data_IF_921565438848
#
_entry.id   IF_921565438848
#
_cell.length_a   1.000
_cell.length_b   1.000
_cell.length_c   1.000
_cell.angle_alpha   90.00
_cell.angle_beta   90.00
_cell.angle_gamma   90.00
#
_symmetry.space_group_name_H-M   'P 1'
#
loop_
_entity.id
_entity.type
_entity.pdbx_description
1 polymer ?
#
# COMPACT_ATOMS: atom_id res chain seq x y z
N UNK A 1 29.30 9.84 10.38
CA UNK A 1 28.58 8.97 9.15
C UNK A 1 26.96 7.94 10.36
N UNK A 2 27.56 7.25 11.42
CA UNK A 2 26.39 6.90 12.07
C UNK A 2 25.71 7.92 12.51
N UNK A 3 25.44 8.88 12.74
CA UNK A 3 24.33 9.93 12.77
C UNK A 3 22.99 10.44 12.65
N UNK A 4 23.88 10.67 11.13
CA UNK A 4 22.84 10.94 10.04
C UNK A 4 21.87 10.14 10.10
N UNK A 5 22.46 8.73 9.79
CA UNK A 5 21.43 7.77 9.41
C UNK A 5 20.72 7.54 10.96
N UNK A 6 20.93 7.58 12.22
CA UNK A 6 20.00 7.31 12.88
C UNK A 6 18.76 8.18 13.09
N UNK A 7 18.88 9.47 12.94
CA UNK A 7 18.06 10.15 12.47
C UNK A 7 16.90 9.83 11.43
N UNK A 8 17.32 9.41 10.50
CA UNK A 8 16.24 9.05 9.37
C UNK A 8 14.69 8.46 10.22
N UNK A 9 14.90 7.61 10.85
CA UNK A 9 13.57 6.43 11.35
C UNK A 9 13.36 7.32 12.63
N UNK A 10 13.64 8.96 13.05
CA UNK A 10 12.97 9.12 14.33
C UNK A 10 11.66 9.53 14.32
N UNK A 11 11.79 9.96 13.06
CA UNK A 11 10.13 10.79 12.55
C UNK A 11 9.48 9.79 11.62
N UNK A 12 8.51 8.97 11.27
CA UNK A 12 7.87 8.90 10.80
C UNK A 12 6.37 9.65 10.17
N UNK A 13 6.88 9.75 9.00
CA UNK A 13 6.58 11.12 7.63
C UNK A 13 6.41 12.30 7.81
N UNK A 14 7.61 11.97 8.65
CA UNK A 14 8.63 13.41 9.04
C UNK A 14 9.54 14.09 7.99
N UNK A 15 9.94 14.95 7.95
CA UNK A 15 10.75 15.37 6.39
C UNK A 15 10.40 16.01 5.36
N UNK A 16 11.41 16.61 4.08
CA UNK A 16 10.57 16.57 3.06
C UNK A 16 11.02 15.34 2.02
N UNK A 17 10.38 14.99 1.02
CA UNK A 17 10.25 13.99 -0.39
C UNK A 17 11.77 13.26 -0.14
N UNK A 18 13.00 14.26 0.07
CA UNK A 18 13.97 12.99 0.02
C UNK A 18 14.37 12.47 1.32
N UNK A 19 14.21 12.60 2.48
CA UNK A 19 14.19 12.21 3.51
C UNK A 19 13.18 10.87 3.19
N UNK A 20 11.54 11.00 2.67
CA UNK A 20 10.98 10.04 2.58
C UNK A 20 11.67 9.01 1.85
N UNK A 21 11.97 9.29 0.41
CA UNK A 21 13.05 8.34 -0.54
C UNK A 21 13.78 7.34 0.02
N UNK A 22 14.82 8.43 1.13
CA UNK A 22 15.48 7.32 2.08
C UNK A 22 15.23 6.44 3.10
N UNK A 23 13.97 6.70 3.83
CA UNK A 23 13.16 5.76 4.82
C UNK A 23 12.65 4.28 3.55
N UNK A 24 11.82 4.77 2.94
CA UNK A 24 11.70 3.60 1.52
C UNK A 24 12.53 2.92 1.09
N UNK A 25 13.97 3.67 0.85
CA UNK A 25 15.12 2.88 0.36
C UNK A 25 15.37 1.77 1.83
N UNK A 26 15.33 2.34 2.42
CA UNK A 26 15.93 1.80 3.96
C UNK A 26 14.94 0.26 4.24
N UNK A 27 13.34 1.03 3.86
CA UNK A 27 12.63 -0.01 4.48
C UNK A 27 12.88 -1.58 3.11
N UNK A 28 12.91 -1.19 1.92
CA UNK A 28 12.42 -1.62 0.65
C UNK A 28 13.96 -2.35 0.64
N UNK A 29 14.67 -1.81 0.10
CA UNK A 29 16.24 -2.77 -0.16
C UNK A 29 16.81 -2.92 1.04
N UNK A 30 16.64 -2.44 2.16
CA UNK A 30 17.57 -2.52 3.33
C UNK A 30 16.95 -3.77 3.82
N UNK A 31 15.99 -3.74 4.02
CA UNK A 31 14.70 -4.97 4.62
C UNK A 31 14.77 -6.43 4.11
N UNK A 32 15.28 -6.28 2.69
CA UNK A 32 15.65 -7.52 1.51
C UNK A 32 16.95 -7.69 1.99
N UNK A 33 17.84 -6.87 1.87
CA UNK A 33 19.19 -7.08 2.36
C UNK A 33 19.68 -7.73 3.44
N UNK A 34 18.70 -7.48 4.85
CA UNK A 34 18.50 -7.77 6.12
C UNK A 34 18.38 -9.12 6.51
N UNK A 35 17.06 -9.31 5.65
CA UNK A 35 16.43 -10.95 5.35
C UNK A 35 17.11 -11.88 4.91
N UNK A 36 17.93 -11.35 4.10
CA UNK A 36 19.25 -12.43 3.47
C UNK A 36 20.39 -12.35 4.59
N UNK A 37 20.77 -11.74 5.22
CA UNK A 37 21.93 -11.45 5.75
C UNK A 37 21.43 -12.77 7.41
N UNK A 38 20.31 -12.37 7.35
CA UNK A 38 19.73 -13.41 8.56
C UNK A 38 19.07 -14.73 8.18
N UNK A 39 19.80 -14.98 7.01
CA UNK A 39 19.56 -16.17 6.08
C UNK A 39 17.56 -17.26 6.36
N UNK A 40 16.62 -15.65 6.27
CA UNK A 40 15.67 -15.58 6.54
C UNK A 40 14.93 -15.66 5.05
N UNK A 41 14.63 -16.91 4.49
CA UNK A 41 14.08 -17.29 3.14
C UNK A 41 12.77 -16.91 3.34
N UNK A 42 11.57 -16.57 2.31
CA UNK A 42 10.38 -16.52 2.07
C UNK A 42 10.28 -16.57 0.74
N UNK A 43 8.85 -17.34 0.48
CA UNK A 43 8.46 -17.90 -0.46
C UNK A 43 7.07 -16.20 -1.23
N UNK A 44 6.64 -15.62 -0.60
CA UNK A 44 5.84 -14.50 -0.87
C UNK A 44 6.49 -13.29 0.31
N UNK A 45 5.95 -11.94 -0.79
CA UNK A 45 6.46 -10.69 -0.31
C UNK A 45 5.19 -9.91 -0.70
N UNK A 46 4.89 -9.17 0.95
CA UNK A 46 3.65 -8.10 0.84
C UNK A 46 3.93 -6.51 1.12
N UNK A 47 3.94 -6.46 -0.13
CA UNK A 47 4.14 -4.72 -0.34
C UNK A 47 3.10 -4.15 0.53
N UNK A 48 2.73 -3.61 1.77
CA UNK A 48 2.06 -2.77 2.12
C UNK A 48 2.12 -1.31 2.07
N UNK A 49 1.45 -0.76 1.70
CA UNK A 49 1.65 0.39 0.10
C UNK A 49 3.04 0.78 -0.28
N UNK A 50 2.70 1.75 -1.19
CA UNK A 50 4.12 1.73 -2.11
C UNK A 50 5.06 2.25 -1.21
N UNK A 51 5.36 2.90 -0.10
CA UNK A 51 6.88 2.82 0.79
C UNK A 51 7.08 1.13 0.76
N UNK A 52 7.13 0.31 0.20
CA UNK A 52 7.60 -0.63 0.35
C UNK A 52 7.97 -1.64 -0.32
N UNK A 53 7.67 -0.62 -1.27
CA UNK A 53 7.83 -1.33 -3.01
C UNK A 53 8.98 -1.83 -3.61
N UNK A 54 10.14 -0.99 -2.97
CA UNK A 54 11.77 -1.22 -3.22
C UNK A 54 12.05 -2.37 -3.12
N UNK A 55 11.46 -3.04 -2.10
CA UNK A 55 11.55 -4.57 -1.60
C UNK A 55 12.01 -5.18 -3.16
N UNK A 56 10.75 -5.52 -3.97
CA UNK A 56 10.93 -5.75 -5.13
C UNK A 56 11.95 -5.76 -5.58
N UNK A 57 12.82 -4.12 -6.66
CA UNK A 57 13.62 -4.22 -6.58
C UNK A 57 15.03 -4.75 -6.25
N UNK A 58 15.20 -4.62 -5.00
CA UNK A 58 16.17 -5.45 -4.41
C UNK A 58 16.37 -7.27 -4.95
N UNK A 59 14.89 -8.07 -5.15
CA UNK A 59 14.59 -9.35 -5.58
C UNK A 59 14.74 -9.60 -6.77
N UNK A 60 14.46 -8.37 -7.79
CA UNK A 60 14.98 -8.27 -9.49
C UNK A 60 16.36 -8.36 -9.16
N UNK A 61 17.46 -7.25 -8.56
CA UNK A 61 18.96 -7.63 -8.64
C UNK A 61 19.15 -8.81 -8.01
N UNK A 62 18.49 -9.91 -7.10
CA UNK A 62 18.88 -10.74 -6.74
C UNK A 62 19.08 -12.02 -7.63
N UNK A 63 17.91 -11.88 -8.22
CA UNK A 63 17.44 -12.66 -9.36
C UNK A 63 18.46 -12.54 -10.66
N UNK A 64 19.12 -11.63 -10.92
CA UNK A 64 19.27 -11.35 -12.42
C UNK A 64 21.00 -11.60 -12.12
N UNK A 65 21.28 -11.49 -10.40
CA UNK A 65 22.78 -12.15 -10.04
C UNK A 65 22.76 -13.33 -10.09
N UNK A 66 21.99 -14.29 -9.95
CA UNK A 66 21.60 -15.57 -9.85
C UNK A 66 21.73 -16.30 -11.58
N UNK A 67 21.44 -15.23 -12.61
CA UNK A 67 22.02 -15.30 -13.81
C UNK A 67 20.76 -15.43 -15.07
N UNK A 68 19.53 -14.68 -14.32
CA UNK A 68 18.04 -14.47 -14.55
C UNK A 68 18.26 -13.40 -16.02
N UNK A 69 17.89 -13.73 -17.00
CA UNK A 69 17.58 -11.82 -17.49
C UNK A 69 16.37 -11.32 -17.06
N UNK A 70 16.48 -9.81 -17.01
CA UNK A 70 15.50 -8.84 -16.43
C UNK A 70 14.06 -9.67 -16.64
N UNK A 71 13.76 -9.55 -17.45
CA UNK A 71 12.02 -10.23 -17.80
C UNK A 71 12.25 -11.38 -17.35
N UNK A 72 12.89 -12.60 -16.95
CA UNK A 72 12.59 -13.74 -16.38
C UNK A 72 12.66 -13.56 -14.41
N UNK A 73 13.30 -12.55 -14.20
CA UNK A 73 13.54 -11.95 -12.77
C UNK A 73 12.34 -11.05 -12.50
N UNK A 74 11.84 -10.46 -13.36
CA UNK A 74 10.47 -9.32 -13.47
C UNK A 74 9.02 -10.42 -13.02
N UNK A 75 9.09 -11.80 -14.15
CA UNK A 75 7.88 -12.40 -13.88
C UNK A 75 8.08 -13.41 -12.51
N UNK A 76 9.09 -13.76 -11.77
CA UNK A 76 9.37 -14.39 -10.40
C UNK A 76 8.91 -13.35 -9.57
N UNK A 77 9.01 -11.99 -9.53
CA UNK A 77 9.13 -10.93 -8.65
C UNK A 77 7.77 -11.06 -8.65
N UNK A 78 6.99 -10.66 -9.71
CA UNK A 78 5.61 -10.73 -9.80
C UNK A 78 5.05 -11.59 -9.33
N UNK A 79 4.81 -12.91 -9.87
CA UNK A 79 4.19 -14.36 -9.52
C UNK A 79 4.13 -14.55 -7.51
N UNK A 80 5.55 -14.03 -6.85
CA UNK A 80 5.66 -13.94 -5.84
C UNK A 80 5.49 -12.58 -4.67
N UNK A 81 5.10 -11.55 -5.15
CA UNK A 81 4.72 -10.85 -4.82
C UNK A 81 3.01 -9.82 -4.76
N UNK A 82 2.54 -9.46 -3.67
CA UNK A 82 1.16 -9.09 -3.64
C UNK A 82 1.15 -7.36 -2.75
N UNK A 83 0.64 -6.69 -3.62
CA UNK A 83 0.64 -5.05 -3.12
C UNK A 83 -1.02 -4.76 -2.33
N UNK A 84 -0.62 -4.03 -1.19
CA UNK A 84 -2.22 -3.68 -0.70
C UNK A 84 -1.79 -2.14 -0.31
N UNK A 85 -2.80 -1.24 -0.96
CA UNK A 85 -2.82 -0.13 -1.42
C UNK A 85 -4.00 0.07 0.04
N UNK A 86 -4.01 1.05 0.76
CA UNK A 86 -4.47 1.65 1.49
C UNK A 86 -4.93 3.46 1.40
N UNK A 87 -4.67 3.53 0.30
CA UNK A 87 -4.87 5.07 0.01
C UNK A 87 -5.86 5.25 -1.00
N UNK A 88 -6.96 6.21 -1.02
CA UNK A 88 -8.36 6.00 -1.74
C UNK A 88 -7.94 7.19 -2.69
N UNK A 89 -7.16 7.75 -2.49
CA UNK A 89 -6.67 9.08 -3.87
C UNK A 89 -5.26 9.23 -4.44
N UNK A 90 -4.93 9.40 -5.60
CA UNK A 90 -3.67 9.37 -6.02
C UNK A 90 -3.25 10.71 -5.76
N UNK A 91 -3.46 11.56 -4.67
CA UNK A 91 -2.55 12.63 -4.11
C UNK A 91 -2.27 12.19 -2.76
N UNK A 92 -2.33 11.16 -2.41
CA UNK A 92 -1.70 10.42 -1.40
C UNK A 92 -0.71 9.09 -1.12
N UNK A 93 -0.39 8.95 -2.76
CA UNK A 93 0.54 7.93 -3.05
C UNK A 93 2.07 8.87 -3.32
N UNK A 94 2.83 7.93 -2.90
CA UNK A 94 4.72 8.83 -2.66
C UNK A 94 4.79 9.13 -4.64
N UNK A 95 5.51 10.37 -4.26
CA UNK A 95 6.10 10.30 -5.76
C UNK A 95 7.35 11.32 -5.98
N UNK A 96 7.90 10.59 -6.45
CA UNK A 96 9.41 11.71 -6.62
C UNK A 96 9.47 12.02 -7.81
N UNK A 97 10.06 13.48 -8.29
CA UNK A 97 10.74 13.87 -9.10
C UNK A 97 12.04 12.83 -9.42
N UNK A 98 12.38 12.72 -11.16
CA UNK A 98 13.47 12.33 -11.46
C UNK A 98 14.49 12.48 -11.31
N UNK A 99 14.78 13.77 -11.22
CA UNK A 99 16.09 14.16 -10.61
C UNK A 99 16.35 13.82 -9.20
N UNK A 100 15.23 13.87 -8.39
CA UNK A 100 16.04 13.18 -6.65
C UNK A 100 15.98 11.77 -6.81
N UNK A 101 14.80 11.08 -7.41
CA UNK A 101 15.00 9.99 -7.63
C UNK A 101 16.35 9.28 -8.06
N UNK A 102 16.80 9.65 -9.61
CA UNK A 102 18.43 9.61 -10.03
C UNK A 102 19.66 9.90 -9.23
N UNK A 103 19.34 10.74 -8.66
CA UNK A 103 20.51 10.99 -7.27
C UNK A 103 20.48 9.72 -6.25
N UNK A 104 19.67 8.84 -6.05
CA UNK A 104 19.75 7.41 -5.16
C UNK A 104 19.84 6.34 -5.93
N UNK A 105 18.64 6.78 -6.58
CA UNK A 105 18.94 5.19 -8.00
C UNK A 105 19.12 4.90 -9.26
N UNK A 106 20.05 5.78 -9.82
CA UNK A 106 20.71 6.20 -11.00
C UNK A 106 21.76 4.80 -11.53
N UNK A 107 22.47 4.19 -10.21
CA UNK A 107 23.48 2.85 -10.59
C UNK A 107 22.22 1.58 -10.92
N UNK A 108 20.93 1.64 -10.55
CA UNK A 108 20.58 0.54 -10.54
C UNK A 108 19.85 -0.03 -12.30
N UNK A 109 19.63 0.74 -12.85
CA UNK A 109 19.28 0.63 -14.39
C UNK A 109 20.25 -0.70 -14.71
N UNK A 110 21.53 -0.35 -14.22
CA UNK A 110 22.67 -1.41 -14.77
C UNK A 110 22.74 -2.26 -13.69
N UNK A 111 22.07 -2.36 -12.91
CA UNK A 111 22.83 -3.93 -12.25
C UNK A 111 21.29 -4.67 -13.04
N UNK A 112 20.25 -4.01 -13.39
CA UNK A 112 18.86 -4.97 -13.92
C UNK A 112 19.48 -4.92 -15.34
N UNK A 113 20.26 -4.59 -16.04
CA UNK A 113 20.25 -4.76 -17.50
C UNK A 113 19.57 -4.18 -18.51
N UNK A 114 18.99 -3.16 -17.94
CA UNK A 114 17.87 -2.10 -18.10
C UNK A 114 18.74 -0.77 -18.73
N UNK A 115 18.07 0.42 -19.81
CA UNK A 115 18.39 1.40 -19.80
C UNK A 115 17.27 2.25 -18.24
N UNK A 116 18.04 3.70 -18.33
CA UNK A 116 17.01 4.55 -17.23
C UNK A 116 15.84 4.91 -17.99
N UNK A 117 15.46 5.16 -19.15
CA UNK A 117 13.97 4.97 -19.18
C UNK A 117 13.21 3.98 -18.68
N UNK A 118 13.55 2.66 -19.56
CA UNK A 118 12.92 1.56 -18.64
C UNK A 118 12.27 1.48 -17.25
N UNK A 119 13.75 1.95 -16.72
CA UNK A 119 13.23 1.99 -15.02
C UNK A 119 12.74 2.92 -14.24
N UNK A 120 12.74 3.70 -15.34
CA UNK A 120 12.07 5.22 -14.60
C UNK A 120 10.61 4.65 -14.53
N UNK A 121 10.14 4.29 -16.16
CA UNK A 121 9.06 4.03 -16.77
C UNK A 121 8.19 3.02 -15.89
N UNK A 122 8.67 1.84 -15.31
CA UNK A 122 8.16 1.27 -14.32
C UNK A 122 7.48 2.02 -12.95
N UNK A 123 7.65 3.14 -12.99
CA UNK A 123 6.96 3.75 -11.99
C UNK A 123 6.05 5.05 -12.63
N UNK A 124 5.84 5.03 -13.39
CA UNK A 124 4.71 5.77 -14.71
C UNK A 124 3.53 5.27 -14.99
N UNK A 125 2.35 5.71 -14.86
CA UNK A 125 1.64 5.41 -15.32
C UNK A 125 1.46 5.01 -17.11
N UNK A 126 2.22 6.06 -18.00
CA UNK A 126 2.76 6.14 -19.00
C UNK A 126 3.98 5.85 -19.14
N UNK A 127 4.66 5.22 -19.29
CA UNK A 127 6.51 5.21 -19.19
C UNK A 127 6.68 6.27 -20.22
N UNK A 128 6.34 6.48 -21.45
CA UNK A 128 6.70 7.26 -22.37
C UNK A 128 6.60 8.78 -22.15
N UNK A 129 5.84 9.23 -20.83
CA UNK A 129 5.55 10.25 -20.65
C UNK A 129 6.45 10.99 -19.66
N UNK A 130 7.56 11.22 -20.02
CA UNK A 130 8.71 12.02 -19.10
C UNK A 130 8.10 13.26 -18.12
N UNK A 131 6.65 14.00 -18.47
CA UNK A 131 6.89 14.61 -17.34
C UNK A 131 5.94 14.05 -16.50
N UNK A 132 5.76 12.45 -16.11
CA UNK A 132 5.24 12.08 -14.90
C UNK A 132 6.08 11.69 -14.62
N UNK A 133 6.21 12.06 -12.56
CA UNK A 133 7.15 11.68 -11.84
C UNK A 133 7.04 10.11 -11.27
N UNK A 134 8.15 9.67 -10.41
CA UNK A 134 8.00 8.26 -10.48
C UNK A 134 7.00 8.11 -9.39
N UNK A 135 6.07 7.31 -9.63
CA UNK A 135 5.34 6.68 -8.17
C UNK A 135 5.05 5.71 -7.63
N UNK A 136 6.01 5.11 -6.28
CA UNK A 136 6.12 4.48 -5.73
C UNK A 136 4.62 3.06 -5.59
N UNK A 137 3.56 3.63 -5.93
CA UNK A 137 2.25 2.46 -6.10
C UNK A 137 2.14 2.06 -7.65
N UNK A 138 2.83 2.92 -8.66
CA UNK A 138 2.65 2.90 -9.71
C UNK A 138 3.69 1.67 -9.74
N UNK A 139 4.76 1.20 -9.37
CA UNK A 139 6.07 0.35 -9.26
C UNK A 139 5.59 -0.79 -8.74
N UNK A 140 4.80 -0.64 -7.55
CA UNK A 140 4.18 -1.99 -7.07
C UNK A 140 3.35 -2.64 -7.99
N UNK A 141 2.18 -1.90 -8.14
CA UNK A 141 1.46 -2.32 -9.55
C UNK A 141 2.08 -3.16 -10.59
N UNK A 142 3.27 -2.91 -10.92
CA UNK A 142 4.00 -3.31 -12.23
C UNK A 142 4.70 -4.21 -11.64
N UNK A 143 5.22 -4.88 -10.63
CA UNK A 143 6.59 -5.50 -9.98
C UNK A 143 5.40 -6.11 -9.18
N UNK A 144 3.96 -6.28 -8.38
CA UNK A 144 3.26 -7.29 -7.89
C UNK A 144 2.32 -7.94 -8.97
N UNK A 145 2.11 -8.87 -9.17
CA UNK A 145 0.81 -9.63 -9.48
C UNK A 145 -0.53 -9.57 -9.03
N UNK A 146 -0.86 -9.62 -7.87
CA UNK A 146 -1.98 -9.20 -6.90
C UNK A 146 -1.84 -7.47 -6.36
N UNK A 147 -3.06 -7.15 -6.53
CA UNK A 147 -3.03 -5.55 -6.46
C UNK A 147 -4.83 -5.63 -5.37
N UNK A 148 -4.77 -5.22 -3.99
CA UNK A 148 -6.07 -5.39 -3.42
C UNK A 148 -6.18 -4.30 -2.61
N UNK A 149 -7.44 -3.54 -2.56
CA UNK A 149 -7.75 -2.55 -1.48
C UNK A 149 -8.50 -3.55 -0.66
N UNK A 150 -8.55 -2.42 0.63
CA UNK A 150 -8.65 -2.97 1.61
C UNK A 150 -10.41 -3.12 2.30
N UNK A 151 -11.13 -2.73 2.00
CA UNK A 151 -12.20 -3.39 1.84
C UNK A 151 -13.21 -3.24 -0.01
N UNK A 152 -14.15 -4.10 0.25
CA UNK A 152 -14.43 -3.90 -1.39
C UNK A 152 -14.99 -2.74 -1.91
N UNK A 153 -15.78 -1.70 -1.09
CA UNK A 153 -15.77 -0.37 -1.70
C UNK A 153 -14.09 0.59 -2.75
N UNK A 154 -13.56 0.09 -1.42
CA UNK A 154 -12.17 0.39 -1.76
C UNK A 154 -10.93 -0.56 -3.14
N UNK A 155 -11.65 -1.77 -3.04
CA UNK A 155 -11.40 -2.14 -4.22
C UNK A 155 -11.53 -1.47 -5.57
N UNK A 156 -13.51 -1.13 -5.26
CA UNK A 156 -13.58 -0.47 -6.90
C UNK A 156 -13.08 0.49 -6.60
N UNK A 157 -12.93 1.19 -6.04
CA UNK A 157 -12.39 2.70 -6.26
C UNK A 157 -10.84 2.47 -6.54
N UNK A 158 -9.94 1.71 -6.36
CA UNK A 158 -8.39 1.32 -6.80
C UNK A 158 -8.62 0.37 -7.74
N UNK A 159 -9.56 0.26 -8.45
CA UNK A 159 -9.62 -0.66 -9.29
C UNK A 159 -9.70 0.97 -10.53
N UNK A 160 -10.28 1.72 -10.08
CA UNK A 160 -10.72 3.20 -11.55
C UNK A 160 -9.43 4.07 -11.13
N UNK A 161 -8.91 3.87 -9.94
CA UNK A 161 -7.36 4.69 -9.63
C UNK A 161 -6.34 3.83 -10.30
N UNK A 162 -6.01 2.55 -10.45
CA UNK A 162 -4.74 2.38 -11.56
C UNK A 162 -5.36 1.75 -12.76
N UNK A 163 -6.62 1.69 -13.01
CA UNK A 163 -7.03 1.42 -14.59
C UNK A 163 -6.22 2.06 -15.28
N UNK A 164 -5.32 2.99 -15.44
CA UNK A 164 -4.48 3.72 -16.28
C UNK A 164 -3.14 2.87 -16.68
N UNK A 165 -2.95 2.31 -15.33
CA UNK A 165 -1.73 1.40 -15.63
C UNK A 165 -1.65 0.05 -16.91
N UNK A 166 -2.88 0.15 -16.33
CA UNK A 166 -3.31 -1.20 -17.63
C UNK A 166 -4.30 -0.92 -18.86
N UNK A 167 -3.33 -0.30 -19.61
CA UNK A 167 -4.23 0.31 -21.15
C UNK A 167 -4.83 -0.70 -21.83
N UNK A 168 -5.79 -0.28 -22.16
CA UNK A 168 -7.05 -1.77 -23.09
C UNK A 168 -7.68 -2.55 -22.14
N UNK A 169 -7.65 -2.69 -20.74
CA UNK A 169 -8.77 -3.21 -20.08
C UNK A 169 -9.59 -2.14 -19.15
N UNK A 170 -10.52 -2.47 -18.85
CA UNK A 170 -11.64 -1.97 -18.38
C UNK A 170 -11.39 -1.99 -16.45
N UNK A 171 -11.57 -1.17 -16.10
CA UNK A 171 -11.26 -1.24 -14.65
C UNK A 171 -11.24 -2.42 -14.20
N UNK A 172 -12.74 -2.94 -13.97
CA UNK A 172 -13.15 -4.47 -13.37
C UNK A 172 -12.37 -5.50 -13.87
N UNK A 173 -11.45 -5.06 -14.75
CA UNK A 173 -10.45 -6.33 -15.33
C UNK A 173 -9.12 -6.44 -15.20
N UNK A 174 -9.04 -5.41 -14.44
CA UNK A 174 -7.82 -5.40 -13.55
C UNK A 174 -7.75 -6.29 -12.51
N UNK A 175 -6.25 -6.52 -12.38
CA UNK A 175 -5.60 -7.32 -11.47
C UNK A 175 -5.98 -6.55 -9.96
N UNK A 176 -7.04 -5.91 -9.61
CA UNK A 176 -7.03 -5.28 -8.47
C UNK A 176 -8.38 -5.76 -7.82
N UNK A 177 -8.13 -6.39 -6.59
CA UNK A 177 -9.23 -6.98 -5.73
C UNK A 177 -9.51 -6.27 -4.67
N UNK A 178 -9.98 -6.99 -3.80
CA UNK A 178 -10.38 -6.54 -2.14
C UNK A 178 -10.05 -7.81 -1.13
N UNK A 179 -9.28 -7.16 0.26
CA UNK A 179 -9.69 -8.44 0.82
C UNK A 179 -9.92 -7.09 2.58
N UNK A 180 -10.96 -7.70 2.85
CA UNK A 180 -11.53 -6.36 3.49
C UNK A 180 -10.52 -6.72 5.18
N UNK A 181 -10.27 -5.89 5.69
CA UNK A 181 -9.85 -5.60 6.89
C UNK A 181 -10.36 -5.59 8.04
N UNK A 182 -10.19 -6.88 8.95
CA UNK A 182 -10.16 -7.26 10.19
C UNK A 182 -10.66 -5.76 10.89
N UNK A 183 -11.89 -5.35 11.81
CA UNK A 183 -11.72 -4.48 12.41
C UNK A 183 -12.44 -5.41 14.44
N UNK A 184 -11.10 -4.72 15.37
CA UNK A 184 -11.08 -4.88 16.34
C UNK A 184 -12.04 -4.27 17.24
N UNK A 185 -13.18 -4.40 17.25
CA UNK A 185 -14.29 -4.02 18.26
C UNK A 185 -14.04 -3.40 19.16
N UNK A 186 -12.97 -4.16 20.16
CA UNK A 186 -13.15 -3.58 21.77
C UNK A 186 -11.89 -2.97 21.82
N UNK A 187 -10.98 -2.47 20.95
CA UNK A 187 -10.21 -1.20 20.90
C UNK A 187 -11.30 0.05 20.57
N UNK A 188 -11.83 -0.05 19.33
CA UNK A 188 -12.29 1.22 18.70
C UNK A 188 -13.72 1.78 18.97
N UNK A 189 -14.41 0.62 19.82
CA UNK A 189 -15.49 1.16 20.24
C UNK A 189 -15.28 2.23 21.88
N UNK A 190 -15.98 3.47 21.59
CA UNK A 190 -16.05 3.92 23.03
C UNK A 190 -16.95 3.26 23.79
N UNK A 191 -15.98 3.77 25.14
CA UNK A 191 -16.97 2.79 26.34
C UNK A 191 -18.14 3.24 26.90
N UNK A 192 -18.60 4.09 26.23
CA UNK A 192 -20.13 4.85 26.59
C UNK A 192 -21.18 4.32 25.12
N UNK A 193 -20.51 3.78 24.36
CA UNK A 193 -21.23 2.89 22.96
C UNK A 193 -21.46 1.73 23.69
N UNK A 194 -20.50 0.87 23.83
CA UNK A 194 -20.56 -0.39 24.74
C UNK A 194 -21.24 -0.28 25.29
N UNK A 195 -21.66 0.11 26.40
CA UNK A 195 -22.94 0.41 27.25
C UNK A 195 -24.23 0.03 26.27
N UNK A 196 -23.90 1.61 25.28
CA UNK A 196 -25.14 1.15 24.32
C UNK A 196 -25.92 -0.48 23.89
N UNK A 197 -24.83 -0.93 23.68
CA UNK A 197 -24.92 -1.85 22.46
C UNK A 197 -24.98 -3.34 23.97
N UNK A 198 -24.25 -3.13 25.11
CA UNK A 198 -24.80 -4.41 26.18
C UNK A 198 -26.26 -4.11 26.85
N UNK A 199 -26.89 -3.14 25.86
CA UNK A 199 -28.13 -2.61 26.60
C UNK A 199 -29.09 -3.33 25.92
N UNK A 200 -29.10 -2.79 24.42
CA UNK A 200 -29.01 -3.50 23.43
C UNK A 200 -29.28 -4.52 22.33
N UNK A 201 -28.32 -5.15 22.38
CA UNK A 201 -27.85 -6.12 21.72
C UNK A 201 -27.33 -7.48 22.26
N UNK A 202 -27.33 -8.51 21.62
CA UNK A 202 -27.41 -9.55 22.26
C UNK A 202 -25.93 -9.74 22.73
N UNK A 203 -25.88 -10.67 23.76
CA UNK A 203 -24.36 -10.59 24.18
C UNK A 203 -23.33 -11.19 23.32
N UNK A 204 -23.92 -12.17 22.18
CA UNK A 204 -23.00 -12.58 21.33
C UNK A 204 -22.69 -10.98 20.72
N UNK A 205 -22.90 -10.36 20.83
CA UNK A 205 -22.51 -9.39 19.49
C UNK A 205 -21.15 -9.10 19.24
N UNK A 206 -20.23 -9.27 20.14
CA UNK A 206 -18.98 -8.80 20.28
C UNK A 206 -18.28 -9.91 19.51
N UNK A 207 -18.92 -11.36 19.11
CA UNK A 207 -18.59 -12.20 18.50
C UNK A 207 -18.57 -12.77 17.60
N UNK A 208 -20.23 -12.00 16.76
CA UNK A 208 -20.79 -12.29 15.34
C UNK A 208 -20.82 -10.74 15.29
N UNK A 209 -20.10 -9.76 14.85
CA UNK A 209 -20.83 -8.22 14.38
C UNK A 209 -21.33 -8.94 13.12
N UNK A 210 -21.12 -9.33 11.97
CA UNK A 210 -21.11 -9.47 10.58
C UNK A 210 -22.69 -9.94 10.79
N UNK A 211 -23.56 -10.10 11.72
CA UNK A 211 -24.61 -10.50 11.60
C UNK A 211 -25.70 -9.37 11.37
N UNK A 212 -26.18 -9.39 10.12
CA UNK A 212 -27.27 -8.05 10.37
C UNK A 212 -28.48 -8.61 10.89
N UNK A 213 -28.66 -8.71 11.37
CA UNK A 213 -29.98 -9.40 12.57
C UNK A 213 -29.71 -8.59 13.89
N UNK A 214 -28.71 -8.73 13.96
CA UNK A 214 -28.36 -7.71 15.49
C UNK A 214 -28.17 -6.42 15.40
N UNK A 215 -27.31 -5.88 14.17
CA UNK A 215 -27.93 -4.48 14.16
C UNK A 215 -29.28 -3.92 13.72
N UNK A 216 -30.48 -5.01 13.81
CA UNK A 216 -31.75 -4.28 13.96
C UNK A 216 -31.74 -3.75 15.04
N UNK A 217 -31.72 -3.73 16.07
CA UNK A 217 -32.00 -3.39 17.32
C UNK A 217 -31.66 -2.51 17.61
N UNK A 218 -30.66 -1.55 16.76
CA UNK A 218 -29.99 -0.18 17.24
C UNK A 218 -31.21 0.50 16.50
N UNK A 219 -32.01 0.22 16.11
CA UNK A 219 -33.65 0.83 15.77
C UNK A 219 -34.02 1.26 16.85
N UNK A 220 -33.75 0.40 18.33
CA UNK A 220 -34.53 0.44 19.02
C UNK A 220 -33.86 1.29 20.06
N UNK A 221 -32.78 2.15 19.84
CA UNK A 221 -31.74 2.48 20.54
C UNK A 221 -32.35 3.51 20.47
N UNK A 222 -31.40 4.74 21.19
CA UNK A 222 -31.50 6.55 21.26
C UNK A 222 -30.97 7.51 20.29
N UNK A 223 -30.64 6.17 18.97
CA UNK A 223 -30.24 6.64 17.70
C UNK A 223 -31.25 7.88 17.15
N UNK A 224 -31.98 7.78 17.22
CA UNK A 224 -33.74 8.54 16.96
C UNK A 224 -33.62 9.83 17.71
N UNK A 225 -32.91 10.09 18.77
CA UNK A 225 -33.44 11.17 20.00
C UNK A 225 -32.13 11.82 19.57
N UNK A 226 -30.59 11.61 19.40
CA UNK A 226 -30.06 12.31 18.96
C UNK A 226 -29.87 13.00 17.91
N UNK A 227 -30.02 12.59 16.70
CA UNK A 227 -29.83 13.35 15.71
C UNK A 227 -30.86 15.05 15.64
N UNK A 228 -31.93 14.96 16.73
CA UNK A 228 -32.53 16.83 16.61
C UNK A 228 -31.40 17.50 17.23
N UNK A 229 -30.43 16.63 18.12
CA UNK A 229 -29.45 17.40 19.13
C UNK A 229 -28.39 17.72 18.23
N UNK A 230 -28.27 17.26 16.77
CA UNK A 230 -27.05 17.69 16.26
C UNK A 230 -27.45 18.92 14.99
N UNK A 231 -28.34 18.76 14.55
CA UNK A 231 -28.60 20.13 13.91
C UNK A 231 -28.97 21.27 14.31
N UNK A 232 -29.31 21.54 15.68
CA UNK A 232 -28.87 22.69 16.68
C UNK A 232 -27.88 23.02 16.83
N UNK A 233 -26.61 22.48 16.60
CA UNK A 233 -25.26 22.95 17.50
C UNK A 233 -24.01 23.34 15.59
N UNK A 234 -24.74 23.35 14.92
CA UNK A 234 -24.67 23.73 13.69
C UNK A 234 -24.74 25.21 12.85
N UNK A 235 -25.51 25.97 14.02
CA UNK A 235 -25.93 27.36 13.58
C UNK A 235 -25.26 28.22 14.41
#
# INVERSE_FOLDING_TARGET
ASDVYKRQTHALYGGDNENRLKQEILLGIGGILTLKKLGIKKDIYHCNEGHAALCNLQRLIDYIKEGLSFNEAIELVRASSLYTVHTPVPAGHDYFDESLFGKYMGGYPQMLGISWDEFIGMGRTNPEDHSERFCMSTFACNTCQEVNGVSKLHGWVSQRMFAPIWKGYYPEESHVGYVTNGVHFPTWTATEWRKVYDKYFDKNFINDQSNESIWHSIYLSLIHISEPTRLGMIS
#
